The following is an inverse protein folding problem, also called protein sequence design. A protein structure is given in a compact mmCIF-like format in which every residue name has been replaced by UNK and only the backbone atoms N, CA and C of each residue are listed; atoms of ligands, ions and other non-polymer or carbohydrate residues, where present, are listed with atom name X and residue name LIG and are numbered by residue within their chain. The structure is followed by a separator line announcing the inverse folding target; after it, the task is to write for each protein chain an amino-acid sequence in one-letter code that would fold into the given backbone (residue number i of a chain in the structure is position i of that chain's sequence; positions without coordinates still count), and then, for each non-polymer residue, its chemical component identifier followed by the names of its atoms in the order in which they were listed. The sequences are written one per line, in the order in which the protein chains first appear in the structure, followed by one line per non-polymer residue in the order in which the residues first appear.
data_IF_112760945684
#
_entry.id   IF_112760945684
#
_cell.length_a   1.000
_cell.length_b   1.000
_cell.length_c   1.000
_cell.angle_alpha   90.00
_cell.angle_beta   90.00
_cell.angle_gamma   90.00
#
_symmetry.space_group_name_H-M   'P 1'
#
loop_
_entity.id
_entity.type
_entity.pdbx_description
1 polymer ?
#
# COMPACT_ATOMS: atom_id res chain seq x y z
N UNK A 1 39.30 34.87 34.29
CA UNK A 1 37.62 34.33 34.25
C UNK A 1 36.99 35.00 33.64
N UNK A 2 36.37 35.00 31.68
CA UNK A 2 35.52 34.87 31.25
C UNK A 2 35.09 33.80 30.29
N UNK A 3 34.11 33.06 30.32
CA UNK A 3 33.32 32.09 29.06
C UNK A 3 32.03 32.33 29.90
N UNK A 4 31.00 33.53 29.19
CA UNK A 4 30.32 33.15 28.05
C UNK A 4 29.23 31.99 28.24
N UNK A 5 27.91 32.50 28.51
CA UNK A 5 26.65 31.94 28.49
C UNK A 5 26.36 31.71 26.86
N UNK A 6 25.89 30.51 26.51
CA UNK A 6 25.09 30.64 25.09
C UNK A 6 23.62 30.50 25.36
N UNK A 7 22.78 30.89 24.41
CA UNK A 7 21.18 31.27 24.96
C UNK A 7 20.87 29.87 24.30
N UNK A 8 19.65 28.91 25.30
CA UNK A 8 19.18 27.84 24.62
C UNK A 8 18.34 28.33 23.39
N UNK A 9 17.80 27.63 22.70
CA UNK A 9 16.97 28.63 21.36
C UNK A 9 15.86 27.24 21.35
N UNK A 10 14.85 27.78 22.00
CA UNK A 10 13.76 26.63 22.25
C UNK A 10 12.85 26.84 21.12
N UNK A 11 12.98 25.77 19.47
CA UNK A 11 12.42 25.54 18.20
C UNK A 11 11.07 24.89 18.93
N UNK A 12 9.87 25.95 18.77
CA UNK A 12 8.66 25.31 18.89
C UNK A 12 8.50 24.76 17.75
N UNK A 13 8.26 23.46 17.83
CA UNK A 13 7.59 22.45 16.53
C UNK A 13 6.25 22.51 16.66
N UNK A 14 5.69 23.20 15.85
CA UNK A 14 4.34 23.43 15.25
C UNK A 14 3.59 22.17 14.69
N UNK A 15 2.92 21.50 15.48
CA UNK A 15 1.78 20.09 15.13
C UNK A 15 1.02 20.75 13.85
N UNK A 16 1.72 20.47 12.36
CA UNK A 16 0.75 20.43 11.22
C UNK A 16 -0.61 19.40 11.85
N UNK A 17 -1.51 19.80 12.11
CA UNK A 17 -2.74 19.11 12.25
C UNK A 17 -2.94 18.92 10.74
N UNK A 18 -2.69 17.84 10.02
CA UNK A 18 -3.51 17.93 8.75
C UNK A 18 -4.87 17.64 8.95
N UNK A 19 -5.30 18.51 8.77
CA UNK A 19 -7.20 18.68 8.38
C UNK A 19 -7.45 17.36 7.56
N UNK A 20 -8.46 16.11 7.68
CA UNK A 20 -8.54 15.45 6.31
C UNK A 20 -9.14 16.48 5.69
N UNK A 21 -8.75 15.95 4.04
CA UNK A 21 -9.53 16.87 2.68
C UNK A 21 -11.36 17.14 3.50
N UNK A 22 -11.55 18.01 3.44
CA UNK A 22 -13.29 17.97 3.67
C UNK A 22 -13.97 17.79 2.40
N UNK A 23 -14.45 17.01 1.90
CA UNK A 23 -15.14 16.60 0.61
C UNK A 23 -15.60 18.23 0.06
N UNK A 24 -15.12 18.52 -1.19
CA UNK A 24 -15.11 19.56 -1.75
C UNK A 24 -17.04 19.28 -2.23
N UNK A 25 -17.44 20.45 -1.89
CA UNK A 25 -19.14 20.67 -1.80
C UNK A 25 -20.01 20.20 -3.03
N UNK A 26 -18.96 19.71 -4.23
CA UNK A 26 -18.91 19.37 -5.58
C UNK A 26 -19.52 17.77 -5.11
N UNK A 27 -18.50 17.26 -4.61
CA UNK A 27 -18.83 15.82 -4.35
C UNK A 27 -19.91 14.59 -3.87
N UNK A 28 -20.38 15.58 -2.54
CA UNK A 28 -21.53 15.60 -1.99
C UNK A 28 -22.82 15.41 -2.87
N UNK A 29 -22.66 16.64 -3.67
CA UNK A 29 -23.77 17.50 -4.90
C UNK A 29 -24.02 16.30 -5.69
N UNK A 30 -22.57 15.15 -6.13
CA UNK A 30 -22.90 14.77 -7.53
C UNK A 30 -22.77 13.59 -6.75
N UNK A 31 -22.36 12.78 -5.49
CA UNK A 31 -23.11 11.13 -5.35
C UNK A 31 -24.82 11.60 -4.74
N UNK A 32 -25.09 12.27 -3.79
CA UNK A 32 -26.44 12.74 -3.95
C UNK A 32 -27.32 12.60 -5.61
N UNK A 33 -27.19 13.18 -6.39
CA UNK A 33 -27.47 12.64 -7.62
C UNK A 33 -27.26 11.40 -8.55
N UNK A 34 -26.25 11.09 -7.93
CA UNK A 34 -25.78 9.72 -9.11
C UNK A 34 -26.72 8.73 -8.00
N UNK A 35 -27.01 8.44 -6.65
CA UNK A 35 -27.75 7.96 -6.06
C UNK A 35 -29.59 8.12 -6.51
N UNK A 36 -29.75 9.26 -6.60
CA UNK A 36 -31.22 9.40 -6.88
C UNK A 36 -31.39 8.88 -8.42
N UNK A 37 -30.32 9.15 -9.21
CA UNK A 37 -30.46 8.50 -10.49
C UNK A 37 -30.43 7.03 -10.69
N UNK A 38 -30.03 6.35 -9.86
CA UNK A 38 -30.17 4.87 -9.94
C UNK A 38 -31.47 4.45 -9.10
N UNK A 39 -31.64 4.91 -7.43
CA UNK A 39 -32.85 4.84 -7.27
C UNK A 39 -34.29 4.68 -7.99
N UNK A 40 -34.22 5.91 -8.51
CA UNK A 40 -35.38 6.27 -9.82
C UNK A 40 -35.32 5.57 -10.94
N UNK A 41 -34.36 4.99 -11.40
CA UNK A 41 -34.02 4.08 -12.80
C UNK A 41 -35.43 2.92 -12.83
N UNK A 42 -36.29 3.08 -13.76
CA UNK A 42 -36.90 1.73 -14.47
C UNK A 42 -36.52 0.85 -15.11
N UNK A 43 -35.62 0.79 -15.59
CA UNK A 43 -34.40 -0.57 -16.04
C UNK A 43 -34.65 -1.47 -15.01
N UNK A 44 -35.27 -2.89 -15.86
CA UNK A 44 -35.38 -3.98 -14.55
C UNK A 44 -33.76 -4.36 -14.63
N UNK A 45 -33.06 -3.84 -15.22
CA UNK A 45 -31.16 -4.47 -15.16
C UNK A 45 -30.47 -3.42 -15.29
N UNK A 46 -30.85 -2.45 -14.48
CA UNK A 46 -30.09 -1.29 -13.39
C UNK A 46 -28.84 -2.10 -13.12
N UNK A 47 -28.78 -2.53 -11.75
CA UNK A 47 -28.00 -4.05 -11.33
C UNK A 47 -27.05 -3.78 -12.06
N UNK A 48 -27.01 -4.08 -13.64
CA UNK A 48 -25.67 -4.52 -14.71
C UNK A 48 -24.87 -3.63 -14.37
N UNK A 49 -25.24 -2.69 -13.91
CA UNK A 49 -24.40 -1.44 -14.79
C UNK A 49 -23.78 -0.95 -13.14
N UNK A 50 -23.96 -1.59 -12.02
CA UNK A 50 -23.59 -1.47 -10.68
C UNK A 50 -22.26 -2.12 -10.22
N UNK A 51 -21.38 -1.62 -9.91
CA UNK A 51 -20.14 -1.79 -9.51
C UNK A 51 -20.38 -2.41 -8.24
N UNK A 52 -19.95 -3.43 -7.69
CA UNK A 52 -19.36 -3.76 -6.12
C UNK A 52 -18.76 -2.71 -5.48
N UNK A 53 -17.89 -2.06 -6.32
CA UNK A 53 -17.08 -1.60 -5.25
C UNK A 53 -16.56 -0.43 -6.59
N UNK A 54 -16.73 0.98 -6.16
CA UNK A 54 -15.90 1.85 -6.90
C UNK A 54 -14.63 2.49 -6.24
N UNK A 55 -13.67 3.12 -7.04
CA UNK A 55 -12.21 3.09 -6.80
C UNK A 55 -11.37 4.67 -7.66
N UNK A 56 -11.18 5.58 -6.51
CA UNK A 56 -10.31 6.82 -7.51
C UNK A 56 -9.46 5.99 -7.75
N UNK A 57 -8.38 5.26 -7.85
CA UNK A 57 -7.30 4.65 -8.72
C UNK A 57 -7.31 3.13 -8.82
N UNK A 58 -7.17 2.39 -9.47
CA UNK A 58 -6.88 1.08 -9.74
C UNK A 58 -5.32 0.42 -10.06
N UNK A 59 -5.00 -0.74 -9.99
CA UNK A 59 -3.50 -0.71 -9.93
C UNK A 59 -3.51 -2.42 -10.50
N UNK A 60 -2.83 -2.53 -11.58
CA UNK A 60 -2.75 -4.10 -11.58
C UNK A 60 -1.38 -4.53 -11.75
N UNK A 61 -0.81 -5.16 -10.97
CA UNK A 61 1.13 -5.44 -10.87
C UNK A 61 1.23 -6.79 -11.14
N UNK A 62 2.01 -6.99 -11.87
CA UNK A 62 3.23 -8.39 -11.95
C UNK A 62 4.52 -7.83 -11.02
N UNK A 63 4.88 -8.79 -9.92
CA UNK A 63 5.13 -9.25 -9.23
C UNK A 63 6.30 -10.46 -10.18
N UNK A 64 7.59 -10.19 -9.98
CA UNK A 64 8.12 -11.08 -10.81
C UNK A 64 9.59 -12.04 -9.71
N UNK A 65 10.12 -12.82 -9.82
CA UNK A 65 11.56 -13.13 -9.23
C UNK A 65 12.68 -12.23 -9.46
N UNK A 66 12.97 -11.79 -10.76
CA UNK A 66 14.28 -10.95 -10.73
C UNK A 66 13.60 -9.66 -10.45
N UNK A 67 13.12 -9.18 -10.39
CA UNK A 67 12.77 -7.52 -10.10
C UNK A 67 13.15 -7.50 -8.21
N UNK A 68 13.30 -8.10 -7.35
CA UNK A 68 13.65 -7.97 -6.01
C UNK A 68 14.97 -7.71 -5.86
N UNK A 69 15.38 -6.34 -5.03
CA UNK A 69 15.78 -5.50 -4.42
C UNK A 69 16.23 -6.00 -2.92
N UNK A 70 16.97 -6.14 -2.31
CA UNK A 70 17.21 -5.92 -0.76
C UNK A 70 17.75 -5.25 -0.35
N UNK A 71 17.56 -5.01 1.15
CA UNK A 71 17.50 -3.65 1.46
C UNK A 71 18.94 -3.18 1.52
N UNK A 72 19.89 -3.76 1.04
CA UNK A 72 21.30 -3.07 0.56
C UNK A 72 21.40 -2.51 -0.67
N UNK A 73 20.20 -2.60 -1.16
CA UNK A 73 19.85 -1.79 -2.40
C UNK A 73 20.41 -2.48 -3.77
N UNK A 74 21.08 -4.06 -3.67
CA UNK A 74 21.44 -4.47 -4.57
C UNK A 74 20.18 -5.74 -5.13
N UNK A 75 20.30 -6.50 -6.07
CA UNK A 75 19.69 -6.82 -6.50
C UNK A 75 20.12 -8.56 -5.70
N UNK A 76 18.74 -9.12 -5.40
CA UNK A 76 19.28 -10.13 -5.09
C UNK A 76 17.55 -11.45 -5.64
N UNK A 77 18.50 -13.02 -5.46
CA UNK A 77 17.38 -13.51 -5.99
C UNK A 77 16.15 -13.82 -5.60
N UNK A 78 15.46 -13.73 -6.49
CA UNK A 78 14.30 -13.93 -5.62
C UNK A 78 13.34 -15.43 -5.87
N UNK A 79 12.61 -16.07 -6.03
CA UNK A 79 11.91 -17.45 -6.01
C UNK A 79 11.89 -18.10 -7.43
N UNK A 80 12.70 -19.09 -7.55
CA UNK A 80 12.25 -19.60 -8.81
C UNK A 80 11.35 -19.76 -9.56
N UNK A 81 10.70 -19.60 -10.68
CA UNK A 81 9.09 -19.78 -11.15
C UNK A 81 8.14 -19.12 -10.56
N UNK A 82 8.31 -18.18 -8.96
CA UNK A 82 7.56 -17.76 -8.87
C UNK A 82 6.77 -16.51 -9.55
N UNK A 83 5.58 -16.11 -9.61
CA UNK A 83 4.32 -15.04 -9.74
C UNK A 83 3.51 -14.60 -9.30
N UNK A 84 3.53 -13.06 -8.61
CA UNK A 84 2.69 -12.66 -7.92
C UNK A 84 1.69 -11.45 -9.26
N UNK A 85 0.15 -11.86 -9.12
CA UNK A 85 -0.75 -10.61 -9.63
C UNK A 85 -1.15 -10.18 -8.45
N UNK A 86 -0.73 -8.45 -8.21
CA UNK A 86 -1.37 -7.91 -7.39
C UNK A 86 -2.34 -6.85 -7.78
N UNK A 87 -3.87 -6.46 -7.40
CA UNK A 87 -4.76 -5.91 -8.41
C UNK A 87 -5.03 -4.80 -6.75
N UNK A 88 -5.31 -3.69 -6.95
CA UNK A 88 -5.26 -2.82 -5.85
C UNK A 88 -6.75 -1.91 -6.03
N UNK A 89 -7.38 -1.38 -5.47
CA UNK A 89 -8.41 -0.40 -5.79
C UNK A 89 -8.34 0.40 -4.53
N UNK A 90 -8.03 2.03 -4.19
CA UNK A 90 -7.98 2.62 -4.12
C UNK A 90 -8.91 3.74 -3.49
N UNK A 91 -9.70 4.42 -2.50
CA UNK A 91 -9.98 5.45 -2.19
C UNK A 91 -9.54 6.18 -1.19
N UNK A 92 -9.65 7.61 -2.01
CA UNK A 92 -8.68 8.71 -1.37
C UNK A 92 -9.23 9.14 0.04
N UNK A 93 -10.33 9.45 0.05
CA UNK A 93 -11.71 10.33 1.16
C UNK A 93 -11.47 9.32 2.15
N UNK A 94 -11.55 7.90 2.18
CA UNK A 94 -11.67 6.73 3.07
C UNK A 94 -10.53 6.33 3.64
N UNK A 95 -9.34 7.17 3.04
CA UNK A 95 -8.12 6.25 3.08
C UNK A 95 -8.38 5.26 3.08
N UNK A 96 -8.44 3.92 2.22
CA UNK A 96 -8.98 2.83 2.22
C UNK A 96 -8.11 2.18 0.75
N UNK A 97 -7.72 1.24 1.07
CA UNK A 97 -7.17 -0.44 -0.06
C UNK A 97 -7.60 -0.92 -0.55
N UNK A 98 -8.36 -1.63 -1.01
CA UNK A 98 -8.57 -2.75 -1.42
C UNK A 98 -8.05 -3.69 -2.18
N UNK A 99 -7.56 -5.02 -2.05
CA UNK A 99 -6.49 -5.83 -2.67
C UNK A 99 -7.56 -7.28 -2.49
N UNK A 100 -7.04 -7.66 -4.46
CA UNK A 100 -6.67 -8.77 -4.71
C UNK A 100 -5.18 -9.55 -5.19
N UNK A 101 -4.91 -10.50 -4.66
CA UNK A 101 -3.50 -10.59 -4.41
C UNK A 101 -3.26 -12.41 -4.63
N UNK A 102 -2.91 -12.71 -6.08
CA UNK A 102 -2.63 -14.12 -6.42
C UNK A 102 -0.97 -14.54 -6.28
N UNK A 103 -0.51 -15.40 -5.88
CA UNK A 103 0.91 -15.81 -5.89
C UNK A 103 0.94 -17.15 -6.55
N UNK A 104 1.24 -17.66 -7.18
CA UNK A 104 1.86 -19.00 -8.03
C UNK A 104 3.05 -19.18 -7.92
N UNK A 105 3.57 -20.35 -7.21
CA UNK A 105 4.89 -21.15 -7.35
C UNK A 105 6.01 -20.03 -5.82
N UNK A 106 5.14 -19.45 -4.97
CA UNK A 106 5.83 -18.99 -3.79
C UNK A 106 5.48 -20.54 -3.18
N UNK A 107 6.13 -20.89 -2.23
CA UNK A 107 6.13 -22.26 -1.86
C UNK A 107 7.13 -22.09 -0.56
N UNK A 108 6.89 -22.45 0.67
CA UNK A 108 7.14 -22.42 2.13
C UNK A 108 6.56 -21.41 2.79
N UNK A 109 7.12 -21.36 4.66
CA UNK A 109 6.23 -20.51 5.09
C UNK A 109 6.65 -18.81 4.93
N UNK A 110 5.93 -17.87 5.26
CA UNK A 110 5.53 -16.83 4.86
C UNK A 110 6.65 -16.04 6.26
N UNK A 111 7.66 -14.83 6.04
CA UNK A 111 8.54 -14.97 7.36
C UNK A 111 8.96 -12.94 6.74
N UNK A 112 8.34 -12.37 7.13
CA UNK A 112 9.20 -10.84 7.81
C UNK A 112 9.44 -10.00 8.58
N UNK A 113 9.96 -9.28 8.83
CA UNK A 113 10.46 -8.14 10.01
C UNK A 113 8.52 -7.66 10.25
N UNK A 114 7.82 -7.42 9.31
CA UNK A 114 6.74 -6.38 9.09
C UNK A 114 5.60 -7.78 10.12
N UNK A 115 4.46 -6.78 10.45
CA UNK A 115 3.48 -7.89 10.73
C UNK A 115 2.68 -8.79 10.16
N UNK A 116 3.03 -9.16 8.96
CA UNK A 116 2.92 -9.76 7.84
C UNK A 116 3.71 -9.84 6.59
N UNK A 117 4.44 -10.75 5.71
CA UNK A 117 5.38 -10.87 4.75
C UNK A 117 4.68 -10.83 3.28
N UNK A 118 3.53 -9.58 3.20
CA UNK A 118 2.88 -8.87 1.89
C UNK A 118 2.48 -7.83 1.88
N UNK A 119 3.25 -6.78 1.14
CA UNK A 119 3.88 -5.25 1.51
C UNK A 119 2.98 -4.81 0.24
N UNK A 120 3.23 -3.18 0.89
CA UNK A 120 3.46 -2.55 -0.36
C UNK A 120 4.42 -1.43 0.81
N UNK A 121 5.51 -1.02 -0.63
CA UNK A 121 6.84 -0.52 0.10
C UNK A 121 6.74 0.54 -0.33
N UNK A 122 7.55 2.33 -0.33
CA UNK A 122 7.70 3.48 -0.60
C UNK A 122 9.34 3.53 -1.10
N UNK A 123 9.12 2.86 -1.97
CA UNK A 123 10.83 2.79 -2.94
C UNK A 123 10.20 2.90 -4.00
N UNK A 124 11.41 4.31 -4.90
CA UNK A 124 11.21 3.90 -6.55
C UNK A 124 12.00 2.44 -7.45
N UNK A 125 11.64 2.54 -8.50
CA UNK A 125 12.36 1.38 -8.98
C UNK A 125 13.71 0.93 -8.85
N UNK A 126 13.99 -0.10 -8.84
CA UNK A 126 15.22 -0.69 -8.42
C UNK A 126 15.81 0.00 -7.04
N UNK A 127 15.25 0.27 -6.27
CA UNK A 127 15.37 0.85 -4.49
C UNK A 127 14.65 0.18 -3.74
N UNK A 128 15.11 -0.29 -2.31
CA UNK A 128 14.87 -0.59 -1.45
C UNK A 128 13.67 0.25 -1.07
N UNK A 129 12.75 0.55 0.38
CA UNK A 129 12.14 1.09 0.58
C UNK A 129 11.14 0.93 1.94
N UNK A 130 10.91 1.58 2.64
CA UNK A 130 10.08 0.81 4.26
C UNK A 130 8.38 0.55 3.61
N UNK A 131 8.14 -0.72 4.44
CA UNK A 131 6.83 -0.99 4.33
C UNK A 131 5.75 0.12 4.59
N UNK A 132 4.65 -0.01 4.43
CA UNK A 132 3.92 1.16 4.53
C UNK A 132 2.25 0.68 4.51
N UNK A 133 1.88 -0.36 3.81
CA UNK A 133 1.22 -1.68 4.34
C UNK A 133 1.51 -2.69 4.22
N UNK A 134 0.57 -3.44 5.30
CA UNK A 134 0.91 -5.23 5.65
C UNK A 134 0.00 -5.81 5.03
N UNK A 135 -0.41 -6.43 4.51
CA UNK A 135 -1.68 -7.38 3.83
C UNK A 135 -1.69 -8.80 4.51
N UNK A 136 -2.63 -9.49 4.72
CA UNK A 136 -2.62 -10.98 5.15
C UNK A 136 -1.93 -11.82 3.96
N UNK A 137 -1.44 -12.64 4.80
CA UNK A 137 -0.36 -13.42 3.39
C UNK A 137 -1.35 -14.20 2.96
N UNK A 138 -1.06 -14.44 1.46
CA UNK A 138 -1.80 -15.08 0.53
C UNK A 138 -2.00 -16.96 0.91
N UNK A 139 -3.39 -17.23 1.46
CA UNK A 139 -2.99 -18.92 1.84
C UNK A 139 -3.67 -19.38 0.47
N UNK A 140 -3.59 -20.80 0.47
CA UNK A 140 -3.95 -21.58 -0.63
C UNK A 140 -2.76 -22.81 -1.40
N UNK A 141 -2.72 -23.31 -2.28
CA UNK A 141 -1.85 -24.27 -2.50
C UNK A 141 -0.83 -23.35 -3.49
N UNK A 142 0.52 -23.93 -3.39
CA UNK A 142 1.68 -23.31 -3.47
C UNK A 142 1.56 -23.14 -5.63
N UNK A 143 0.40 -23.28 -6.15
CA UNK A 143 0.19 -23.39 -7.40
C UNK A 143 -0.82 -22.05 -7.63
N UNK A 144 -1.45 -21.78 -6.79
CA UNK A 144 -2.56 -20.37 -6.51
C UNK A 144 -2.56 -20.31 -4.96
N UNK A 145 -1.74 -19.54 -4.33
CA UNK A 145 -2.04 -18.91 -2.76
C UNK A 145 -2.72 -16.98 -3.33
N UNK A 146 -3.69 -17.09 -2.57
CA UNK A 146 -4.64 -15.56 -2.84
C UNK A 146 -4.72 -15.03 -1.62
N UNK A 147 -5.07 -13.91 -1.11
CA UNK A 147 -5.61 -12.81 -0.59
C UNK A 147 -6.69 -11.85 -0.83
N UNK A 148 -7.63 -11.35 -0.17
CA UNK A 148 -8.11 -10.35 -0.74
C UNK A 148 -8.75 -9.77 0.35
N UNK A 149 -9.22 -8.42 0.42
CA UNK A 149 -10.48 -7.75 0.96
C UNK A 149 -9.54 -6.30 1.22
N UNK A 150 -10.05 -5.40 2.08
CA UNK A 150 -9.42 -3.64 2.00
C UNK A 150 -9.08 -3.58 3.31
N UNK A 151 -8.34 -2.99 3.52
CA UNK A 151 -7.45 -1.88 4.75
C UNK A 151 -8.00 -0.91 4.84
N UNK A 152 -8.03 -0.65 6.07
CA UNK A 152 -8.50 1.41 6.34
C UNK A 152 -7.78 1.82 7.69
N UNK A 153 -7.31 2.73 7.04
CA UNK A 153 -6.39 3.44 8.00
C UNK A 153 -6.59 3.65 8.95
N UNK A 154 -5.94 4.29 10.31
CA UNK A 154 -4.48 4.00 10.00
C UNK A 154 -3.85 2.96 9.95
N UNK A 155 -2.80 2.97 9.14
CA UNK A 155 -2.50 1.45 8.89
C UNK A 155 -0.97 0.90 9.76
N UNK A 156 -0.72 -0.22 10.08
CA UNK A 156 0.56 -0.40 10.97
C UNK A 156 0.84 -1.80 10.38
N UNK A 157 2.60 -1.45 10.23
CA UNK A 157 3.09 -2.57 9.97
C UNK A 157 4.14 -3.47 10.54
N UNK A 158 3.73 -2.82 11.93
CA UNK A 158 5.05 -3.50 12.87
C UNK A 158 6.75 -3.30 13.01
N UNK A 159 6.46 -2.00 12.29
CA UNK A 159 8.58 -2.19 12.33
C UNK A 159 8.82 -0.58 12.26
N UNK A 160 9.60 -0.42 13.19
CA UNK A 160 10.02 1.20 14.13
C UNK A 160 10.94 1.45 12.56
N UNK A 161 10.41 3.11 12.91
CA UNK A 161 11.28 3.85 11.77
C UNK A 161 12.56 4.38 13.06
N UNK A 162 13.04 4.13 12.62
CA UNK A 162 14.56 4.64 13.97
C UNK A 162 14.53 6.04 13.99
N UNK A 163 14.76 6.75 12.82
CA UNK A 163 14.60 8.31 13.20
C UNK A 163 13.55 8.84 13.85
N UNK A 164 12.31 7.97 13.84
CA UNK A 164 11.42 9.24 14.37
C UNK A 164 10.85 8.46 15.64
N UNK A 165 10.67 6.98 15.94
CA UNK A 165 10.40 5.88 16.79
C UNK A 165 9.24 5.41 16.89
N UNK A 166 8.50 6.12 15.65
CA UNK A 166 7.15 5.43 15.39
C UNK A 166 7.28 4.12 14.56
N UNK A 167 6.13 3.80 14.19
CA UNK A 167 6.02 2.61 13.14
C UNK A 167 6.10 3.29 11.46
N UNK A 168 6.45 2.39 11.12
CA UNK A 168 6.81 2.60 9.35
C UNK A 168 5.99 3.50 8.96
N UNK A 169 4.67 3.11 8.99
CA UNK A 169 3.23 3.36 8.47
C UNK A 169 2.34 4.70 9.71
N UNK A 170 2.90 5.27 10.02
CA UNK A 170 2.57 6.35 11.14
C UNK A 170 2.33 7.32 10.28
N UNK A 171 1.24 8.16 9.87
CA UNK A 171 0.45 9.21 9.65
C UNK A 171 0.60 8.69 7.38
N UNK A 172 1.12 7.61 7.61
CA UNK A 172 0.57 7.15 5.96
C UNK A 172 -0.67 7.44 5.23
N UNK A 173 -1.21 8.13 3.99
CA UNK A 173 -2.06 8.07 3.56
C UNK A 173 -2.13 7.33 2.11
N UNK A 174 -2.77 6.81 2.11
CA UNK A 174 -3.10 5.83 0.51
C UNK A 174 -2.89 7.26 -0.85
N UNK A 175 -2.93 8.30 -0.57
CA UNK A 175 -3.57 9.50 -1.32
C UNK A 175 -1.80 9.02 -2.15
N UNK A 176 -1.00 9.37 -1.14
CA UNK A 176 0.90 9.03 -1.92
C UNK A 176 0.71 8.16 -2.62
N UNK A 177 0.05 7.14 -2.90
CA UNK A 177 0.29 6.11 -3.79
C UNK A 177 -0.31 6.70 -5.21
N UNK A 178 -1.75 7.40 -5.06
CA UNK A 178 -2.14 8.06 -6.06
C UNK A 178 -1.73 8.93 -6.66
N UNK A 179 -0.59 10.13 -5.91
CA UNK A 179 0.08 10.89 -6.54
C UNK A 179 1.28 10.98 -7.08
N UNK A 180 2.13 9.51 -6.45
CA UNK A 180 3.07 8.78 -7.36
C UNK A 180 3.86 7.55 -7.02
N UNK A 181 2.30 7.07 -8.01
CA UNK A 181 2.44 5.20 -7.68
C UNK A 181 3.80 4.54 -8.27
N UNK A 182 4.66 5.01 -9.27
CA UNK A 182 5.87 4.59 -9.15
C UNK A 182 7.46 4.47 -8.51
N UNK A 183 6.74 5.76 -7.30
CA UNK A 183 7.16 5.89 -5.98
C UNK A 183 7.04 4.24 -4.92
N UNK A 184 6.51 3.68 -5.44
CA UNK A 184 5.93 2.33 -4.46
C UNK A 184 5.81 1.10 -4.89
N UNK A 185 6.51 -0.15 -4.67
CA UNK A 185 6.13 -1.29 -5.52
C UNK A 185 5.51 -2.74 -3.80
N UNK A 186 5.13 -3.59 -4.61
CA UNK A 186 4.71 -4.41 -4.02
C UNK A 186 5.51 -6.11 -3.62
N UNK A 187 5.82 -6.36 -2.60
CA UNK A 187 6.25 -7.70 -2.63
C UNK A 187 5.98 -8.39 -1.71
N UNK A 188 6.50 -10.37 -1.99
CA UNK A 188 5.57 -11.26 -0.75
C UNK A 188 7.13 -12.25 -0.24
N UNK A 189 7.30 -12.28 0.62
CA UNK A 189 8.55 -13.10 1.63
C UNK A 189 8.20 -13.94 1.80
N UNK A 190 9.01 -14.64 1.88
CA UNK A 190 8.82 -16.60 2.40
C UNK A 190 10.62 -16.62 3.14
N UNK A 191 10.82 -17.53 4.30
CA UNK A 191 11.09 -17.96 5.34
C UNK A 191 13.03 -18.04 4.22
N UNK A 192 12.72 -18.45 3.08
CA UNK A 192 13.60 -18.94 2.34
C UNK A 192 14.02 -17.68 1.30
N UNK A 193 13.51 -17.15 0.85
CA UNK A 193 13.68 -15.62 0.01
C UNK A 193 13.13 -14.24 1.09
N UNK A 194 14.11 -14.12 2.27
CA UNK A 194 13.91 -12.77 3.21
C UNK A 194 13.88 -11.23 2.06
N UNK A 195 14.98 -11.48 1.50
CA UNK A 195 14.41 -10.26 0.34
C UNK A 195 13.47 -10.14 -0.30
N UNK A 196 12.40 -11.04 -0.51
CA UNK A 196 11.36 -11.50 -1.36
C UNK A 196 11.27 -12.49 -2.54
N UNK A 197 10.37 -13.35 -1.93
CA UNK A 197 9.78 -14.34 -3.01
C UNK A 197 9.49 -13.29 -4.52
N UNK A 198 8.77 -12.37 -4.61
CA UNK A 198 8.75 -11.90 -5.81
C UNK A 198 8.46 -10.27 -5.50
N UNK A 199 8.35 -9.54 -6.23
CA UNK A 199 8.62 -8.19 -6.12
C UNK A 199 8.18 -7.31 -7.58
N UNK A 200 7.14 -6.19 -7.47
CA UNK A 200 6.73 -5.37 -8.82
C UNK A 200 6.34 -4.43 -8.25
N UNK A 201 7.29 -2.76 -9.14
CA UNK A 201 6.84 -1.82 -9.19
C UNK A 201 5.50 -1.26 -9.87
N UNK A 202 5.05 -0.60 -8.90
CA UNK A 202 3.35 -0.31 -9.46
C UNK A 202 3.68 0.93 -10.19
N UNK A 203 2.54 0.66 -11.60
CA UNK A 203 2.83 1.57 -13.06
C UNK A 203 2.55 2.92 -12.90
N UNK A 204 3.05 3.82 -13.39
CA UNK A 204 2.61 5.44 -13.34
C UNK A 204 1.40 5.52 -14.36
N UNK A 205 0.90 6.43 -14.21
CA UNK A 205 0.15 6.87 -15.30
C UNK A 205 0.24 7.55 -16.45
#
# INVERSE_FOLDING_TARGET
MRSTTLPLLALLASPLAFAAPTPTPDYQADCKKEWDDLWDSHDNNWWKKEKLFSFDAEYVIKATPDQVIANSGSPAPGQPGARGLFKYGINIAENTICYNITLSGVTGAYQSPAITATHIHEGVKGKPGPPRLAFPNPTGPDERRTSFGCLKGPFFVNVTNPTTGKDQADGFHVARIVENPEGFFTDSHTATYVAGAVRGQLPGH
#
